data_IF_606524767631
#
_entry.id   IF_606524767631
#
_cell.length_a   1.000
_cell.length_b   1.000
_cell.length_c   1.000
_cell.angle_alpha   90.00
_cell.angle_beta   90.00
_cell.angle_gamma   90.00
#
_symmetry.space_group_name_H-M   'P 1'
#
loop_
_entity.id
_entity.type
_entity.pdbx_description
1 polymer ?
#
# COMPACT_ATOMS: atom_id res chain seq x y z
N UNK A 1 15.54 -15.49 -0.80
CA UNK A 1 15.00 -16.05 0.16
C UNK A 1 14.62 -15.20 1.41
N UNK A 2 15.70 -14.89 1.57
CA UNK A 2 15.34 -13.48 2.57
C UNK A 2 13.98 -12.99 3.13
N UNK A 3 13.23 -11.87 1.86
CA UNK A 3 12.64 -11.49 1.80
C UNK A 3 11.35 -12.17 1.75
N UNK A 4 11.02 -13.32 1.25
CA UNK A 4 10.47 -14.51 1.77
C UNK A 4 9.88 -14.78 3.37
N UNK A 5 11.30 -14.90 3.84
CA UNK A 5 10.80 -15.51 5.34
C UNK A 5 10.58 -14.64 6.33
N UNK A 6 10.80 -13.21 5.78
CA UNK A 6 10.53 -11.56 6.08
C UNK A 6 8.80 -11.62 6.39
N UNK A 7 8.91 -11.72 4.88
CA UNK A 7 6.88 -11.80 4.89
C UNK A 7 6.42 -12.83 5.67
N UNK A 8 6.71 -14.12 5.89
CA UNK A 8 6.01 -15.31 6.49
C UNK A 8 5.97 -14.62 7.97
N UNK A 9 7.28 -14.53 8.56
CA UNK A 9 7.28 -14.04 9.92
C UNK A 9 6.25 -12.91 10.22
N UNK A 10 6.62 -11.43 9.18
CA UNK A 10 5.56 -10.23 9.68
C UNK A 10 3.90 -10.10 9.64
N UNK A 11 3.81 -11.55 8.54
CA UNK A 11 2.06 -11.70 8.14
C UNK A 11 1.91 -12.49 9.55
N UNK A 12 2.57 -13.43 9.98
CA UNK A 12 1.84 -13.95 11.03
C UNK A 12 2.29 -13.68 12.37
N UNK A 13 2.80 -12.33 12.46
CA UNK A 13 3.09 -11.70 13.82
C UNK A 13 1.99 -10.76 14.19
N UNK A 14 1.52 -11.11 15.55
CA UNK A 14 -0.16 -9.90 15.55
C UNK A 14 0.37 -8.48 15.34
N UNK A 15 -0.68 -7.77 14.70
CA UNK A 15 -0.60 -6.50 14.62
C UNK A 15 0.26 -5.38 15.61
N UNK A 16 -0.43 -5.80 16.72
CA UNK A 16 0.55 -4.62 17.54
C UNK A 16 1.54 -4.85 17.85
N UNK A 17 2.35 -6.23 17.74
CA UNK A 17 4.07 -6.41 18.06
C UNK A 17 4.34 -5.70 16.71
N UNK A 18 3.78 -5.54 15.73
CA UNK A 18 4.22 -5.06 14.52
C UNK A 18 3.98 -3.61 14.21
N UNK A 19 3.12 -3.13 14.90
CA UNK A 19 2.85 -1.65 15.33
C UNK A 19 4.10 -0.97 16.31
N UNK A 20 4.19 -1.65 17.35
CA UNK A 20 5.53 -1.48 18.29
C UNK A 20 6.99 -1.14 17.39
N UNK A 21 7.36 -1.89 16.56
CA UNK A 21 8.18 -1.73 15.38
C UNK A 21 8.13 -1.07 14.56
N UNK A 22 6.95 -0.78 13.88
CA UNK A 22 7.08 -0.21 12.60
C UNK A 22 7.81 0.50 11.84
N UNK A 23 8.42 1.10 13.14
CA UNK A 23 9.32 2.37 12.45
C UNK A 23 11.08 2.32 11.78
N UNK A 24 10.79 0.48 12.08
CA UNK A 24 12.22 -0.41 11.75
C UNK A 24 11.49 -0.88 10.69
N UNK A 25 10.83 -1.25 11.15
CA UNK A 25 10.16 -2.17 10.25
C UNK A 25 9.48 -2.03 9.10
N UNK A 26 9.17 -1.09 8.41
CA UNK A 26 8.62 0.09 7.48
C UNK A 26 9.72 -0.36 6.03
N UNK A 27 10.90 0.15 6.25
CA UNK A 27 11.94 -0.37 5.11
C UNK A 27 12.24 -1.33 4.82
N UNK A 28 12.18 -2.18 5.69
CA UNK A 28 12.14 -3.97 5.18
C UNK A 28 11.10 -4.20 4.16
N UNK A 29 9.84 -4.16 4.72
CA UNK A 29 8.76 -4.65 4.26
C UNK A 29 8.51 -4.01 3.20
N UNK A 30 8.80 -2.26 2.64
CA UNK A 30 8.68 -1.61 1.27
C UNK A 30 9.32 -2.52 0.18
N UNK A 31 10.83 -2.96 0.75
CA UNK A 31 11.64 -3.89 -0.10
C UNK A 31 10.75 -5.09 -0.55
N UNK A 32 10.89 -5.77 0.40
CA UNK A 32 9.64 -6.88 0.53
C UNK A 32 8.53 -7.16 -0.43
N UNK A 33 7.93 -5.99 -0.38
CA UNK A 33 6.87 -5.57 -1.37
C UNK A 33 7.24 -5.63 -2.88
N UNK A 34 8.42 -5.08 -2.89
CA UNK A 34 9.16 -4.44 -4.37
C UNK A 34 9.71 -5.69 -4.90
N UNK A 35 10.44 -6.77 -4.28
CA UNK A 35 11.22 -7.29 -4.48
C UNK A 35 10.33 -8.62 -5.10
N UNK A 36 9.51 -9.01 -4.07
CA UNK A 36 8.32 -10.36 -3.98
C UNK A 36 7.11 -9.69 -5.15
N UNK A 37 6.65 -8.28 -5.92
CA UNK A 37 5.93 -8.10 -6.49
C UNK A 37 6.81 -8.35 -8.37
N UNK A 38 8.04 -8.25 -8.64
CA UNK A 38 8.16 -8.90 -9.69
C UNK A 38 7.83 -10.30 -10.42
N UNK A 39 7.52 -11.35 -9.74
CA UNK A 39 6.74 -12.22 -9.80
C UNK A 39 5.79 -12.61 -9.52
N UNK A 40 5.03 -12.89 -10.46
CA UNK A 40 3.32 -13.34 -10.12
C UNK A 40 3.19 -14.70 -9.17
N UNK A 41 4.12 -15.38 -9.32
CA UNK A 41 4.25 -16.77 -8.34
C UNK A 41 4.12 -16.38 -6.52
N UNK A 42 4.44 -15.29 -6.41
CA UNK A 42 4.42 -14.86 -5.17
C UNK A 42 2.97 -13.85 -4.42
N UNK A 43 2.24 -13.90 -5.41
CA UNK A 43 0.67 -12.65 -5.27
C UNK A 43 0.38 -13.04 -3.72
N UNK A 44 0.26 -13.97 -3.46
CA UNK A 44 -0.26 -14.65 -2.13
C UNK A 44 0.61 -14.06 -0.76
N UNK A 45 1.97 -13.83 -0.83
CA UNK A 45 3.17 -13.04 -0.14
C UNK A 45 2.84 -11.82 -0.09
N UNK A 46 2.79 -11.01 -1.24
CA UNK A 46 2.79 -10.10 -1.76
C UNK A 46 1.31 -9.35 -1.01
N UNK A 47 0.01 -9.83 -1.51
CA UNK A 47 -1.16 -9.69 -0.56
C UNK A 47 -1.11 -10.04 0.80
N UNK A 48 -0.07 -10.38 1.84
CA UNK A 48 0.27 -10.36 2.71
C UNK A 48 0.96 -8.99 3.20
N UNK A 49 1.49 -9.21 2.80
CA UNK A 49 2.44 -7.32 3.06
C UNK A 49 1.96 -6.44 2.89
N UNK A 50 0.81 -6.34 1.97
CA UNK A 50 0.11 -5.43 1.51
C UNK A 50 -0.91 -4.92 2.86
N UNK A 51 -1.51 -6.16 3.42
CA UNK A 51 -2.19 -6.28 4.36
C UNK A 51 -2.10 -5.85 5.86
N UNK A 52 -0.69 -5.95 5.66
CA UNK A 52 0.27 -5.58 7.25
C UNK A 52 0.39 -4.33 6.88
N UNK A 53 0.81 -4.01 5.83
CA UNK A 53 0.75 -2.03 5.59
C UNK A 53 -0.40 -1.54 5.48
N UNK A 54 -1.48 -2.08 5.44
CA UNK A 54 -3.28 -1.70 5.72
C UNK A 54 -3.25 -1.51 6.88
N UNK A 55 -2.66 -2.63 7.76
CA UNK A 55 -3.07 -2.45 9.23
C UNK A 55 -2.25 -1.78 9.69
N UNK A 56 -0.66 -1.25 9.56
CA UNK A 56 -0.34 -0.05 9.77
C UNK A 56 -0.59 1.04 9.94
N UNK A 57 -1.25 1.68 8.41
CA UNK A 57 -2.11 2.41 7.82
C UNK A 57 -3.23 3.12 8.72
N UNK A 58 -3.74 2.00 9.00
CA UNK A 58 -5.22 2.36 10.11
C UNK A 58 -5.20 2.62 11.63
N UNK A 59 -4.00 2.87 11.79
CA UNK A 59 -3.63 3.00 13.33
C UNK A 59 -2.67 4.16 13.68
N UNK A 60 -2.87 4.79 14.07
CA UNK A 60 -1.91 6.17 15.05
C UNK A 60 -0.78 6.35 14.57
N UNK A 61 0.09 5.06 15.52
CA UNK A 61 0.93 5.23 16.06
C UNK A 61 2.04 4.61 14.41
N UNK A 62 1.28 3.64 13.65
CA UNK A 62 1.43 3.05 12.98
C UNK A 62 1.43 4.05 11.45
N UNK A 63 0.40 5.30 11.46
CA UNK A 63 0.33 6.16 10.64
C UNK A 63 1.87 7.61 11.11
N UNK A 64 1.93 7.65 12.18
CA UNK A 64 3.69 8.06 12.16
C UNK A 64 4.78 7.51 11.51
N UNK A 65 4.69 6.50 12.14
CA UNK A 65 6.06 5.64 10.89
C UNK A 65 5.82 5.23 9.69
N UNK A 66 5.06 5.96 8.82
CA UNK A 66 4.93 6.12 7.35
C UNK A 66 5.34 7.06 7.15
N UNK A 67 5.59 7.98 7.51
CA UNK A 67 5.57 9.56 7.59
C UNK A 67 7.02 10.14 6.25
N UNK A 68 7.75 9.18 7.28
CA UNK A 68 9.22 9.45 6.32
C UNK A 68 9.30 8.67 4.98
N UNK A 69 8.14 7.36 5.12
CA UNK A 69 8.46 6.82 3.91
C UNK A 69 7.63 7.10 2.84
N UNK A 70 6.39 8.19 3.06
CA UNK A 70 5.48 7.88 2.29
C UNK A 70 5.67 8.73 0.63
N UNK A 71 6.95 9.22 0.07
CA UNK A 71 7.16 8.39 -1.21
C UNK A 71 7.24 7.75 -1.77
N UNK A 72 7.90 6.73 -1.26
CA UNK A 72 8.37 5.25 -1.40
C UNK A 72 7.03 4.28 -1.54
N UNK A 73 6.19 4.31 -0.15
CA UNK A 73 4.85 3.47 -0.43
C UNK A 73 3.99 4.33 -1.33
N UNK A 74 3.89 5.57 -1.71
CA UNK A 74 2.93 5.91 -2.59
C UNK A 74 3.02 5.29 -4.05
N UNK A 75 4.38 5.63 -4.60
CA UNK A 75 5.01 4.43 -5.39
C UNK A 75 5.12 2.98 -5.42
N UNK A 76 5.24 2.21 -4.48
CA UNK A 76 4.86 1.20 -4.50
C UNK A 76 3.43 0.72 -4.51
N UNK A 77 2.27 1.25 -3.94
CA UNK A 77 1.39 1.38 -4.10
C UNK A 77 0.11 1.72 -5.71
N UNK A 78 0.72 2.18 -6.41
CA UNK A 78 0.54 2.90 -7.48
C UNK A 78 1.26 1.63 -8.34
N UNK A 79 2.34 1.34 -8.46
CA UNK A 79 2.27 0.12 -9.30
C UNK A 79 1.42 -0.92 -8.93
N UNK A 80 0.97 -1.19 -7.55
CA UNK A 80 0.48 -2.28 -7.39
C UNK A 80 -1.04 -2.18 -7.85
N UNK A 81 -1.90 -0.97 -8.27
CA UNK A 81 -3.04 -0.58 -9.14
C UNK A 81 -2.97 -1.72 -10.25
N UNK A 82 -1.80 -1.76 -11.04
CA UNK A 82 -1.71 -2.46 -12.41
C UNK A 82 -1.61 -3.97 -11.88
N UNK A 83 -1.86 -4.59 -10.63
CA UNK A 83 -1.22 -5.69 -10.63
C UNK A 83 -1.98 -7.03 -11.33
N UNK A 84 -1.66 -7.95 -12.46
CA UNK A 84 -2.30 -8.72 -13.13
C UNK A 84 -3.08 -9.62 -12.20
N UNK A 85 -2.01 -10.35 -11.43
CA UNK A 85 -2.61 -11.90 -11.01
C UNK A 85 -3.63 -11.82 -9.98
N UNK A 86 -3.54 -11.05 -9.38
CA UNK A 86 -4.68 -10.91 -8.17
C UNK A 86 -5.53 -9.64 -7.68
N UNK A 87 -6.86 -9.50 -8.24
CA UNK A 87 -7.53 -8.22 -7.68
C UNK A 87 -7.59 -7.89 -6.71
N UNK A 88 -7.59 -8.52 -5.29
CA UNK A 88 -7.03 -7.83 -4.21
C UNK A 88 -6.44 -7.03 -3.68
N UNK A 89 -4.85 -7.38 -4.47
CA UNK A 89 -4.00 -6.41 -4.52
C UNK A 89 -4.32 -5.00 -4.79
N UNK A 90 -4.74 -5.23 -6.24
CA UNK A 90 -5.44 -3.97 -7.08
C UNK A 90 -6.14 -3.19 -5.91
N UNK A 91 -7.17 -3.75 -5.62
CA UNK A 91 -8.27 -3.16 -4.50
C UNK A 91 -7.91 -2.95 -3.28
N UNK A 92 -6.92 -3.32 -2.96
CA UNK A 92 -6.23 -3.02 -1.29
C UNK A 92 -5.27 -2.29 -1.20
N UNK A 93 -4.34 -1.92 -2.56
CA UNK A 93 -3.38 -0.80 -2.93
C UNK A 93 -4.22 0.45 -2.80
N UNK A 94 -4.80 0.33 -3.50
CA UNK A 94 -5.96 1.58 -3.59
C UNK A 94 -6.70 1.75 -2.56
N UNK A 95 -6.84 1.52 -1.83
CA UNK A 95 -7.49 1.35 -0.01
C UNK A 95 -6.41 2.10 0.74
N UNK A 96 -5.22 1.38 0.79
CA UNK A 96 -4.14 2.05 1.29
C UNK A 96 -3.80 3.54 0.62
N UNK A 97 -3.79 3.59 -0.54
CA UNK A 97 -4.03 5.32 -1.14
C UNK A 97 -4.90 6.13 -0.43
N UNK A 98 -6.23 5.26 -0.66
CA UNK A 98 -7.33 6.64 0.40
C UNK A 98 -6.91 6.77 1.72
N UNK A 99 -6.21 5.76 2.48
CA UNK A 99 -5.57 5.75 3.83
C UNK A 99 -4.54 7.01 3.87
N UNK A 100 -3.61 6.94 3.15
CA UNK A 100 -2.40 7.85 3.05
C UNK A 100 -3.01 9.58 2.44
N UNK A 101 -4.30 9.51 1.88
CA UNK A 101 -4.83 10.74 1.56
C UNK A 101 -5.14 11.37 3.16
N UNK A 102 -5.14 10.66 4.31
CA UNK A 102 -5.20 11.66 5.77
C UNK A 102 -3.81 11.68 6.37
N UNK A 103 -2.66 11.37 5.71
CA UNK A 103 -1.49 11.73 5.93
C UNK A 103 -1.13 13.55 6.59
N UNK A 104 -0.45 14.44 6.88
CA UNK A 104 0.48 15.52 7.07
C UNK A 104 0.28 15.99 5.43
N UNK A 105 -0.83 17.51 5.49
CA UNK A 105 -0.64 17.71 3.77
C UNK A 105 0.36 18.03 3.09
N UNK A 106 1.67 19.00 4.12
CA UNK A 106 3.03 19.13 3.91
C UNK A 106 3.68 18.18 3.31
N UNK A 107 3.80 16.64 3.82
CA UNK A 107 3.85 15.64 2.82
C UNK A 107 3.67 14.16 1.72
N UNK A 108 2.12 14.47 1.38
CA UNK A 108 1.32 14.52 0.43
C UNK A 108 0.80 15.18 -0.49
N UNK A 109 0.78 16.55 -0.09
CA UNK A 109 0.08 17.37 -1.40
C UNK A 109 1.02 17.06 -2.85
N UNK A 110 2.57 17.09 -2.18
CA UNK A 110 3.74 16.83 -3.94
C UNK A 110 3.23 15.83 -4.49
N UNK A 111 2.35 14.87 -4.09
CA UNK A 111 2.34 13.54 -4.66
C UNK A 111 1.44 13.11 -5.26
N UNK A 112 0.09 14.24 -4.83
CA UNK A 112 -1.26 14.46 -5.28
C UNK A 112 -1.11 13.89 -6.83
N UNK A 113 -0.49 14.93 -7.74
CA UNK A 113 -1.08 14.86 -9.16
C UNK A 113 -0.59 13.06 -9.55
N UNK A 114 1.06 12.33 -9.85
CA UNK A 114 1.19 11.36 -9.56
C UNK A 114 0.14 10.48 -8.87
N UNK A 115 -0.79 10.60 -7.91
CA UNK A 115 -2.01 9.57 -7.02
C UNK A 115 -2.98 9.50 -8.51
N UNK A 116 -3.39 11.00 -8.45
CA UNK A 116 -4.05 11.11 -9.09
C UNK A 116 -4.58 10.23 -11.06
N UNK A 117 -3.39 10.48 -11.73
CA UNK A 117 -3.00 10.08 -12.93
C UNK A 117 -2.69 8.77 -12.56
N UNK A 118 -2.05 8.10 -11.77
CA UNK A 118 -1.99 6.60 -11.40
C UNK A 118 -3.50 5.53 -11.63
N UNK A 119 -4.44 6.29 -10.38
CA UNK A 119 -5.80 5.93 -10.52
C UNK A 119 -6.48 5.97 -11.62
N UNK A 120 -6.24 6.72 -12.62
CA UNK A 120 -6.55 6.36 -13.32
C UNK A 120 -7.15 5.17 -14.29
N UNK A 121 -5.72 4.10 -14.45
CA UNK A 121 -6.09 2.63 -14.68
C UNK A 121 -6.74 2.07 -13.87
N UNK A 122 -7.15 2.65 -12.48
CA UNK A 122 -8.42 1.71 -11.59
C UNK A 122 -9.59 2.16 -11.99
N UNK A 123 -10.08 3.04 -12.57
CA UNK A 123 -11.33 3.57 -13.28
C UNK A 123 -11.78 2.64 -13.97
N UNK A 124 -10.70 2.19 -15.03
CA UNK A 124 -11.05 0.94 -16.16
C UNK A 124 -10.45 -0.05 -15.74
N UNK A 125 -10.70 -0.60 -15.03
CA UNK A 125 -10.10 -1.75 -13.88
C UNK A 125 -11.34 -3.20 -13.93
N UNK A 126 -11.57 -4.52 -14.66
CA UNK A 126 -12.41 -5.48 -15.06
C UNK A 126 -13.45 -5.44 -14.01
N UNK A 127 -12.45 -5.45 -12.60
CA UNK A 127 -13.58 -5.56 -11.64
C UNK A 127 -14.38 -4.60 -10.98
N UNK A 128 -15.44 -4.82 -10.51
CA UNK A 128 -16.25 -3.63 -10.14
C UNK A 128 -15.90 -3.20 -9.07
N UNK A 129 -15.58 -4.01 -8.14
CA UNK A 129 -15.01 -3.68 -6.07
C UNK A 129 -13.92 -2.61 -6.94
N UNK A 130 -12.34 -3.38 -7.31
CA UNK A 130 -11.48 -2.13 -7.62
C UNK A 130 -11.95 -0.96 -8.64
N UNK A 131 -12.63 -1.09 -9.26
CA UNK A 131 -13.18 0.59 -9.84
C UNK A 131 -14.14 1.17 -8.85
N UNK A 132 -14.83 0.61 -7.44
CA UNK A 132 -15.56 1.56 -6.48
C UNK A 132 -14.18 2.19 -5.84
N UNK A 133 -13.53 1.32 -5.23
CA UNK A 133 -12.07 1.67 -4.64
C UNK A 133 -11.59 2.81 -5.45
N UNK A 134 -11.23 2.79 -6.62
CA UNK A 134 -10.71 3.87 -7.59
C UNK A 134 -11.20 5.44 -7.58
N UNK A 135 -12.98 5.18 -7.77
CA UNK A 135 -13.35 6.13 -7.52
C UNK A 135 -13.52 7.19 -6.44
N UNK A 136 -13.12 6.42 -5.13
CA UNK A 136 -13.70 6.88 -3.82
C UNK A 136 -11.51 7.47 -3.59
N UNK A 137 -10.87 7.06 -3.89
CA UNK A 137 -9.45 7.21 -4.24
C UNK A 137 -9.57 8.80 -4.72
N UNK A 138 -10.11 8.74 -6.20
CA UNK A 138 -9.54 9.97 -7.03
C UNK A 138 -10.58 10.63 -6.27
N UNK A 139 -11.48 11.08 -5.66
CA UNK A 139 -12.14 12.19 -4.87
C UNK A 139 -11.80 12.49 -3.33
N UNK A 140 -10.99 11.41 -2.68
CA UNK A 140 -10.29 11.64 -1.48
C UNK A 140 -8.92 12.60 -1.71
N UNK A 141 -8.02 12.60 -3.09
CA UNK A 141 -7.00 13.03 -3.44
C UNK A 141 -7.41 14.20 -3.89
N UNK A 142 -8.54 14.37 -4.98
CA UNK A 142 -9.07 15.86 -5.48
C UNK A 142 -9.25 16.90 -4.18
N UNK A 143 -9.83 16.14 -3.01
CA UNK A 143 -9.91 17.44 -2.04
C UNK A 143 -8.57 17.68 -1.02
N UNK A 144 -7.62 17.27 -1.17
CA UNK A 144 -6.23 17.89 -0.14
C UNK A 144 -5.68 18.81 -1.75
#
# INVERSE_FOLDING_TARGET
MLYRAFAHVVSDTPLSAVLDEAKKLIPTLLEALSMLSEDTLNKDIVYNLLLVLSGILMDKNGQEAVVENVHIIISRLIGLISYPPMMLIRETAIQCLVAMSSLPHVKIYPLRTQVLQAISKGLDDPKRSVRQEAVRCRQAWLEI
#
